data_IF_541942450202
#
_entry.id   IF_541942450202
#
_cell.length_a   1.000
_cell.length_b   1.000
_cell.length_c   1.000
_cell.angle_alpha   90.00
_cell.angle_beta   90.00
_cell.angle_gamma   90.00
#
_symmetry.space_group_name_H-M   'P 1'
#
loop_
_entity.id
_entity.type
_entity.pdbx_description
1 polymer ?
#
# COMPACT_ATOMS: atom_id res chain seq x y z
N UNK A 1 27.34 20.46 28.46
CA UNK A 1 26.38 21.55 27.21
C UNK A 1 26.32 20.22 26.41
N UNK A 2 26.94 19.45 25.99
CA UNK A 2 26.48 18.39 24.62
C UNK A 2 25.33 17.43 25.14
N UNK A 3 24.94 16.87 26.35
CA UNK A 3 24.32 15.98 26.96
C UNK A 3 22.60 16.78 26.50
N UNK A 4 22.55 17.65 27.06
CA UNK A 4 20.91 18.32 27.28
C UNK A 4 20.71 18.29 25.95
N UNK A 5 21.32 19.05 24.96
CA UNK A 5 20.94 18.93 23.21
C UNK A 5 20.74 17.64 22.56
N UNK A 6 21.15 16.81 22.98
CA UNK A 6 21.36 15.00 22.67
C UNK A 6 19.87 14.48 23.14
N UNK A 7 19.64 14.99 24.25
CA UNK A 7 18.05 14.85 25.35
C UNK A 7 16.47 15.16 24.45
N UNK A 8 17.34 16.32 24.10
CA UNK A 8 16.20 17.39 23.37
C UNK A 8 16.21 17.18 22.09
N UNK A 9 17.03 16.74 21.38
CA UNK A 9 16.75 16.03 20.02
C UNK A 9 16.37 14.52 20.13
N UNK A 10 16.67 13.77 20.95
CA UNK A 10 16.09 12.25 21.08
C UNK A 10 14.34 12.68 21.80
N UNK A 11 13.80 13.69 22.45
CA UNK A 11 12.66 14.03 22.93
C UNK A 11 11.93 14.34 21.60
N UNK A 12 12.58 15.35 20.51
CA UNK A 12 12.16 15.87 19.24
C UNK A 12 11.67 14.80 18.35
N UNK A 13 12.77 14.21 18.14
CA UNK A 13 12.50 12.59 17.40
C UNK A 13 11.96 11.18 17.74
N UNK A 14 11.27 11.70 19.31
CA UNK A 14 10.32 10.87 19.92
C UNK A 14 8.81 10.73 19.09
N UNK A 15 8.80 10.50 18.00
CA UNK A 15 6.99 10.21 17.28
C UNK A 15 6.15 10.67 18.34
N UNK A 16 5.73 11.49 18.47
CA UNK A 16 4.14 11.75 19.02
C UNK A 16 3.13 11.22 19.14
N UNK A 17 2.60 10.02 20.00
CA UNK A 17 1.78 9.40 18.89
C UNK A 17 0.61 10.27 19.58
N UNK A 18 0.69 10.72 17.81
CA UNK A 18 -0.35 11.80 17.12
C UNK A 18 -2.07 10.57 16.94
N UNK A 19 -3.04 11.37 17.37
CA UNK A 19 -4.44 10.53 17.45
C UNK A 19 -4.60 9.74 15.81
N UNK A 20 -5.26 8.75 16.25
CA UNK A 20 -5.24 7.97 14.95
C UNK A 20 -6.00 8.79 13.89
N UNK A 21 -7.13 9.72 14.32
CA UNK A 21 -7.93 10.57 13.42
C UNK A 21 -7.20 10.71 12.01
N UNK A 22 -5.77 11.07 12.65
CA UNK A 22 -5.21 11.55 11.12
C UNK A 22 -4.62 10.54 10.38
N UNK A 23 -3.89 9.13 10.73
CA UNK A 23 -4.23 8.07 10.07
C UNK A 23 -5.05 7.57 9.74
N UNK A 24 -6.24 7.62 9.84
CA UNK A 24 -7.62 7.18 9.17
C UNK A 24 -7.99 8.13 8.11
N UNK A 25 -7.60 9.40 8.06
CA UNK A 25 -7.89 9.95 7.03
C UNK A 25 -7.11 9.82 5.93
N UNK A 26 -5.80 9.76 6.28
CA UNK A 26 -4.61 9.66 4.96
C UNK A 26 -5.20 7.97 4.42
N UNK A 27 -5.24 7.01 5.50
CA UNK A 27 -5.56 5.72 4.93
C UNK A 27 -6.76 5.36 3.73
N UNK A 28 -7.91 6.42 3.91
CA UNK A 28 -9.27 7.13 3.20
C UNK A 28 -8.98 7.75 1.47
N UNK A 29 -8.18 8.70 1.99
CA UNK A 29 -7.13 9.40 0.54
C UNK A 29 -6.32 8.36 0.03
N UNK A 30 -5.50 7.79 0.55
CA UNK A 30 -4.73 6.29 -0.05
C UNK A 30 -5.45 5.73 -1.18
N UNK A 31 -6.44 5.24 -0.53
CA UNK A 31 -7.60 3.97 -0.52
C UNK A 31 -7.87 4.80 -2.00
N UNK A 32 -8.54 5.94 -1.89
CA UNK A 32 -9.21 6.67 -3.32
C UNK A 32 -8.24 7.41 -4.06
N UNK A 33 -7.08 7.06 -4.00
CA UNK A 33 -6.17 7.27 -5.00
C UNK A 33 -5.54 6.24 -6.22
N UNK A 34 -6.64 5.20 -5.74
CA UNK A 34 -6.13 3.52 -7.41
C UNK A 34 -7.10 4.95 -7.82
N UNK A 35 -8.78 5.48 -7.93
CA UNK A 35 -9.53 5.81 -8.32
C UNK A 35 -9.38 7.03 -9.16
N UNK A 36 -8.98 8.28 -8.50
CA UNK A 36 -8.46 9.35 -8.52
C UNK A 36 -7.12 9.61 -9.74
N UNK A 37 -6.20 8.39 -9.86
CA UNK A 37 -5.19 8.51 -10.36
C UNK A 37 -5.20 8.46 -11.75
N UNK A 38 -6.19 7.39 -12.53
CA UNK A 38 -6.70 6.85 -13.72
C UNK A 38 -7.24 8.16 -14.20
N UNK A 39 -8.25 8.31 -13.71
CA UNK A 39 -9.03 9.67 -13.88
C UNK A 39 -8.28 10.94 -14.19
N UNK A 40 -7.38 11.30 -13.04
CA UNK A 40 -5.92 12.83 -13.48
C UNK A 40 -5.83 12.14 -14.37
N UNK A 41 -5.00 11.08 -14.84
CA UNK A 41 -4.34 10.65 -15.69
C UNK A 41 -5.16 10.67 -17.20
N UNK A 42 -6.54 10.51 -17.38
CA UNK A 42 -7.42 10.58 -18.77
C UNK A 42 -7.03 12.53 -18.65
N UNK A 43 -7.75 12.77 -17.56
CA UNK A 43 -7.65 14.47 -17.73
C UNK A 43 -6.53 15.03 -18.38
N UNK A 44 -5.58 14.42 -17.61
CA UNK A 44 -4.42 15.51 -18.78
C UNK A 44 -3.43 15.33 -19.89
N UNK A 45 -3.63 13.81 -19.91
CA UNK A 45 -3.64 13.35 -21.38
C UNK A 45 -4.71 14.08 -22.42
N UNK A 46 -5.96 13.99 -21.77
CA UNK A 46 -7.00 14.65 -22.84
C UNK A 46 -6.54 16.12 -23.16
N UNK A 47 -6.34 16.99 -21.86
CA UNK A 47 -5.78 18.29 -22.28
C UNK A 47 -4.51 18.37 -23.13
N UNK A 48 -3.45 17.41 -22.93
CA UNK A 48 -2.21 17.33 -23.24
C UNK A 48 -2.78 17.11 -24.78
N UNK A 49 -3.38 16.35 -25.05
CA UNK A 49 -3.78 15.98 -26.93
C UNK A 49 -4.65 16.99 -27.26
N UNK A 50 -5.58 17.75 -26.56
CA UNK A 50 -6.44 18.76 -26.92
C UNK A 50 -5.30 19.67 -27.97
N UNK A 51 -4.70 20.11 -26.45
CA UNK A 51 -3.53 21.39 -26.88
C UNK A 51 -3.11 21.66 -27.97
N UNK A 52 -1.81 20.20 -28.22
CA UNK A 52 -0.87 20.29 -28.45
C UNK A 52 -0.96 18.67 -29.61
N UNK A 53 -1.18 17.80 -29.10
CA UNK A 53 -0.91 16.80 -29.45
C UNK A 53 -1.92 16.25 -30.66
N UNK A 54 -3.30 17.12 -30.61
CA UNK A 54 -4.41 17.18 -32.27
C UNK A 54 -3.53 17.28 -33.16
N UNK A 55 -3.15 18.48 -33.40
CA UNK A 55 -2.40 18.72 -34.72
C UNK A 55 -1.27 17.64 -34.90
N UNK A 56 -0.12 17.37 -34.31
CA UNK A 56 1.06 16.63 -34.19
C UNK A 56 0.33 15.20 -34.74
N UNK A 57 -0.73 14.56 -34.22
CA UNK A 57 -1.13 13.28 -34.15
C UNK A 57 -1.46 13.15 -35.70
N UNK A 58 -2.54 14.07 -35.95
CA UNK A 58 -3.85 14.11 -37.07
C UNK A 58 -2.62 14.29 -38.00
N UNK A 59 -1.19 15.00 -38.33
CA UNK A 59 0.09 15.23 -39.56
C UNK A 59 0.09 14.34 -39.53
N UNK A 60 0.23 13.08 -38.80
CA UNK A 60 0.90 11.86 -39.28
C UNK A 60 -0.26 10.28 -39.05
N UNK A 61 -1.55 10.54 -38.49
CA UNK A 61 -2.83 10.39 -38.94
C UNK A 61 -4.19 10.82 -38.44
N UNK A 62 -4.48 11.56 -40.34
CA UNK A 62 -5.33 12.38 -39.93
C UNK A 62 -7.13 11.55 -39.64
N UNK A 63 -6.90 10.37 -39.14
CA UNK A 63 -8.54 9.71 -39.31
C UNK A 63 -8.19 9.35 -37.39
N UNK A 64 -7.08 9.76 -36.57
CA UNK A 64 -6.83 9.49 -35.55
C UNK A 64 -7.84 10.76 -34.56
N UNK A 65 -8.97 10.36 -33.49
CA UNK A 65 -9.91 11.25 -32.89
C UNK A 65 -9.72 10.91 -31.45
N UNK A 66 -10.41 12.00 -30.51
CA UNK A 66 -10.21 12.16 -29.53
C UNK A 66 -10.18 10.58 -28.89
N UNK A 67 -11.67 9.89 -29.82
CA UNK A 67 -12.20 8.82 -29.03
C UNK A 67 -11.43 7.56 -28.99
N UNK A 68 -10.10 7.36 -29.78
CA UNK A 68 -9.13 6.61 -30.32
C UNK A 68 -8.47 6.68 -29.05
N UNK A 69 -8.04 8.08 -29.24
CA UNK A 69 -6.90 7.85 -27.66
C UNK A 69 -7.79 8.00 -26.50
N UNK A 70 -8.82 8.44 -26.11
CA UNK A 70 -9.60 7.69 -25.27
C UNK A 70 -9.69 6.51 -24.28
N UNK A 71 -9.62 5.60 -25.69
CA UNK A 71 -9.81 4.01 -26.34
C UNK A 71 -8.74 3.95 -25.39
N UNK A 72 -7.43 4.03 -25.98
CA UNK A 72 -6.42 3.45 -25.58
C UNK A 72 -5.59 3.73 -24.55
N UNK A 73 -6.60 5.15 -23.55
CA UNK A 73 -5.52 5.41 -22.38
C UNK A 73 -6.66 4.09 -21.13
N UNK A 74 -8.04 3.82 -21.53
CA UNK A 74 -8.85 2.81 -21.36
C UNK A 74 -7.92 1.42 -20.88
N UNK A 75 -7.64 0.82 -22.46
CA UNK A 75 -6.89 -0.37 -22.53
C UNK A 75 -6.06 -0.12 -21.64
N UNK A 76 -5.02 0.93 -21.68
CA UNK A 76 -3.69 1.30 -21.20
C UNK A 76 -3.99 0.64 -19.20
N UNK A 77 -5.58 1.06 -18.71
CA UNK A 77 -5.38 1.60 -17.49
C UNK A 77 -5.72 0.07 -17.01
N UNK A 78 -6.84 -0.49 -18.09
CA UNK A 78 -6.94 -1.74 -17.86
C UNK A 78 -5.82 -2.97 -17.83
N UNK A 79 -5.16 -2.69 -18.53
CA UNK A 79 -3.58 -3.38 -18.71
C UNK A 79 -2.64 -3.47 -17.52
N UNK A 80 -2.76 -2.35 -16.99
CA UNK A 80 -2.19 -1.38 -15.53
C UNK A 80 -2.45 -2.28 -14.45
N UNK A 81 -4.39 -2.40 -14.68
CA UNK A 81 -5.20 -2.98 -13.56
C UNK A 81 -4.82 -4.54 -13.05
N UNK A 82 -4.62 -5.35 -14.44
CA UNK A 82 -4.17 -6.38 -14.57
C UNK A 82 -3.15 -6.30 -14.01
N UNK A 83 -2.06 -5.91 -14.23
CA UNK A 83 -0.31 -5.80 -13.61
C UNK A 83 -0.71 -5.57 -12.46
N UNK A 84 -1.20 -4.77 -11.86
CA UNK A 84 -1.56 -4.48 -10.25
C UNK A 84 -1.67 -5.84 -10.01
N UNK A 85 -3.18 -5.93 -10.14
CA UNK A 85 -3.57 -7.37 -9.43
C UNK A 85 -2.94 -8.57 -9.53
N UNK A 86 -2.33 -8.67 -10.61
CA UNK A 86 -1.31 -10.05 -10.70
C UNK A 86 0.36 -10.10 -9.97
N UNK A 87 0.35 -8.36 -9.93
CA UNK A 87 2.04 -8.50 -9.82
C UNK A 87 2.20 -7.93 -8.29
N UNK A 88 1.86 -6.99 -8.91
CA UNK A 88 2.04 -6.02 -7.27
C UNK A 88 1.07 -6.03 -5.95
N UNK A 89 -0.40 -6.36 -5.79
CA UNK A 89 -0.61 -6.73 -4.86
C UNK A 89 -0.34 -8.00 -3.76
N UNK A 90 0.12 -9.22 -4.93
CA UNK A 90 1.22 -10.13 -4.24
C UNK A 90 2.71 -9.64 -3.82
N UNK A 91 3.01 -8.92 -4.35
CA UNK A 91 4.48 -8.57 -3.99
C UNK A 91 4.52 -7.34 -2.68
N UNK A 92 2.86 -6.97 -2.66
CA UNK A 92 3.05 -5.86 -1.42
C UNK A 92 2.35 -6.67 -0.23
N UNK A 93 2.14 -7.82 -0.49
CA UNK A 93 1.51 -8.60 0.88
C UNK A 93 2.62 -9.53 1.05
N UNK A 94 3.28 -9.73 -0.08
CA UNK A 94 5.00 -10.84 0.20
C UNK A 94 5.68 -9.78 1.02
N UNK A 95 6.18 -8.36 0.70
CA UNK A 95 6.92 -7.29 1.40
C UNK A 95 6.43 -7.31 2.78
N UNK A 96 5.45 -7.40 3.08
CA UNK A 96 4.62 -6.78 4.16
C UNK A 96 4.50 -7.99 5.37
N UNK A 97 4.58 -9.38 4.61
CA UNK A 97 4.69 -10.20 5.98
C UNK A 97 6.75 -10.30 5.84
N UNK A 98 7.28 -10.11 5.17
CA UNK A 98 8.87 -10.25 5.22
C UNK A 98 8.87 -9.27 6.42
N UNK A 99 8.66 -7.82 5.98
CA UNK A 99 8.84 -6.77 6.92
C UNK A 99 8.31 -7.43 8.54
N UNK A 100 6.85 -7.61 8.90
CA UNK A 100 6.17 -8.00 9.79
C UNK A 100 7.23 -9.51 10.48
N UNK A 101 7.55 -10.15 9.93
CA UNK A 101 8.48 -11.11 10.63
C UNK A 101 9.82 -11.17 10.81
N UNK A 102 9.96 -10.00 10.14
CA UNK A 102 11.55 -9.71 10.35
C UNK A 102 11.96 -8.63 11.10
N UNK A 103 11.07 -7.88 12.15
CA UNK A 103 10.82 -7.25 13.21
C UNK A 103 10.43 -7.74 14.03
N UNK A 104 11.07 -8.31 15.76
CA UNK A 104 10.27 -8.89 16.69
C UNK A 104 7.98 -8.56 16.95
N UNK A 105 7.75 -9.21 15.66
CA UNK A 105 6.10 -8.92 15.71
C UNK A 105 5.86 -9.26 16.77
N UNK A 106 4.82 -8.23 18.03
CA UNK A 106 4.41 -8.54 19.27
C UNK A 106 3.57 -9.77 18.88
N UNK A 107 2.46 -9.68 17.68
CA UNK A 107 1.89 -10.50 17.55
C UNK A 107 1.86 -11.86 17.41
N UNK A 108 3.37 -12.39 16.13
CA UNK A 108 3.72 -13.52 16.03
C UNK A 108 4.43 -14.15 18.19
N UNK A 109 5.48 -13.00 18.71
CA UNK A 109 5.39 -13.88 20.16
C UNK A 109 3.92 -13.73 20.82
N UNK A 110 2.84 -12.95 20.62
CA UNK A 110 1.81 -13.42 21.19
C UNK A 110 1.53 -14.64 21.24
N UNK A 111 1.11 -15.06 19.92
CA UNK A 111 0.64 -16.53 19.49
C UNK A 111 1.75 -17.19 19.76
N UNK A 112 2.84 -17.18 19.45
CA UNK A 112 3.80 -18.18 20.45
C UNK A 112 3.89 -18.58 21.65
N UNK A 113 3.61 -17.65 22.33
CA UNK A 113 2.96 -17.80 23.85
C UNK A 113 1.86 -18.56 24.10
N UNK A 114 0.49 -18.39 23.73
CA UNK A 114 -0.69 -18.91 23.50
C UNK A 114 -0.21 -20.15 23.36
N UNK A 115 0.37 -21.06 22.27
CA UNK A 115 0.67 -22.51 21.52
C UNK A 115 1.43 -22.81 22.59
N UNK A 116 2.14 -22.43 23.53
CA UNK A 116 3.06 -23.21 24.68
C UNK A 116 2.78 -23.30 25.81
N UNK A 117 1.67 -22.09 25.69
CA UNK A 117 0.42 -22.40 27.24
C UNK A 117 -0.54 -23.82 27.13
N UNK A 118 -1.29 -23.35 25.71
CA UNK A 118 -2.21 -24.86 24.95
C UNK A 118 -1.23 -26.15 25.16
N UNK A 119 -0.17 -26.22 24.74
CA UNK A 119 0.87 -27.45 24.76
C UNK A 119 0.98 -27.86 26.30
N UNK A 120 1.51 -27.53 27.53
CA UNK A 120 1.31 -27.01 28.98
C UNK A 120 -0.20 -27.82 29.61
N UNK A 121 -0.74 -27.39 29.33
CA UNK A 121 -2.04 -27.33 29.39
C UNK A 121 -2.44 -28.99 28.88
N UNK A 122 -2.64 -28.98 27.41
CA UNK A 122 -2.29 -30.50 27.32
C UNK A 122 -1.76 -31.51 27.64
N UNK A 123 -0.17 -31.49 28.59
CA UNK A 123 0.51 -32.40 28.85
C UNK A 123 0.28 -32.53 30.40
N UNK A 124 -0.65 -31.51 30.77
CA UNK A 124 -1.01 -31.42 32.39
C UNK A 124 -2.26 -32.66 32.09
N UNK A 125 -3.06 -31.96 31.10
CA UNK A 125 -4.60 -33.20 30.86
C UNK A 125 -4.07 -35.06 31.27
N UNK A 126 -2.82 -35.16 30.02
CA UNK A 126 -2.77 -36.26 29.25
C UNK A 126 -2.06 -37.09 31.20
N UNK A 127 -1.39 -36.41 31.32
CA UNK A 127 -0.74 -36.45 32.50
C UNK A 127 -2.09 -36.94 33.86
N UNK A 128 -2.94 -36.23 34.28
CA UNK A 128 -3.94 -36.62 34.98
C UNK A 128 -4.99 -37.93 34.13
N UNK A 129 -4.94 -38.40 33.08
CA UNK A 129 -5.96 -39.15 32.71
C UNK A 129 -5.05 -40.53 32.34
N UNK A 130 -3.80 -40.43 32.45
CA UNK A 130 -2.89 -41.57 32.72
C UNK A 130 -2.38 -42.08 34.05
N UNK A 131 -3.56 -41.55 35.10
CA UNK A 131 -3.35 -41.40 36.78
C UNK A 131 -4.86 -42.26 37.23
#
# INVERSE_FOLDING_TARGET
MKSVFRTIMVKLAKQRNTSPHIGAVLNVYSATGIIYAPLTLIGVSTTLYGLWGAELIRAWFPWFTVFHMIGLMVLLILVMMVVFYKVIIPSQIAFGMQQNYKHRNPLVADVQKILRKLESIEKRLEKLENK
#
